data_IF_792920577132
#
_entry.id   IF_792920577132
#
_cell.length_a   1.000
_cell.length_b   1.000
_cell.length_c   1.000
_cell.angle_alpha   90.00
_cell.angle_beta   90.00
_cell.angle_gamma   90.00
#
_symmetry.space_group_name_H-M   'P 1'
#
loop_
_entity.id
_entity.type
_entity.pdbx_description
1 polymer ?
#
# COMPACT_ATOMS: atom_id res chain seq x y z
N UNK A 1 18.63 -6.25 4.29
CA UNK A 1 17.41 -5.88 3.40
C UNK A 1 17.44 -4.07 3.40
N UNK A 2 16.66 -3.46 2.39
CA UNK A 2 16.52 -2.02 2.20
C UNK A 2 15.36 -1.80 3.28
N UNK A 3 15.21 -0.74 4.43
CA UNK A 3 14.69 -0.14 5.57
C UNK A 3 13.21 0.16 4.73
N UNK A 4 13.48 0.75 3.21
CA UNK A 4 12.58 1.23 2.24
C UNK A 4 11.57 -0.14 1.43
N UNK A 5 12.15 -1.16 1.99
CA UNK A 5 11.67 -2.41 0.70
C UNK A 5 11.09 -2.79 2.17
N UNK A 6 11.66 -2.89 3.28
CA UNK A 6 10.68 -3.21 4.70
C UNK A 6 9.31 -2.78 4.92
N UNK A 7 9.54 -1.29 5.13
CA UNK A 7 8.55 -0.16 4.82
C UNK A 7 7.01 -0.78 4.22
N UNK A 8 7.37 -0.69 3.08
CA UNK A 8 6.72 -1.07 1.77
C UNK A 8 5.86 -2.69 2.54
N UNK A 9 6.40 -3.31 2.95
CA UNK A 9 5.71 -4.78 3.03
C UNK A 9 5.03 -4.67 4.22
N UNK A 10 5.23 -3.92 5.15
CA UNK A 10 4.38 -3.26 6.75
C UNK A 10 3.59 -2.91 5.98
N UNK A 11 3.60 -1.83 5.13
CA UNK A 11 2.40 -1.10 4.68
C UNK A 11 1.63 -1.29 3.31
N UNK A 12 1.75 -2.81 2.61
CA UNK A 12 1.08 -4.05 2.20
C UNK A 12 0.28 -4.71 3.40
N UNK A 13 1.16 -5.17 4.21
CA UNK A 13 0.13 -5.83 5.44
C UNK A 13 -1.01 -5.21 6.24
N UNK A 14 -1.24 -3.51 6.26
CA UNK A 14 -1.92 -2.94 7.02
C UNK A 14 -3.02 -2.71 6.03
N UNK A 15 -2.92 -2.74 4.77
CA UNK A 15 -4.01 -2.77 3.87
C UNK A 15 -4.57 -4.22 3.30
N UNK A 16 -4.23 -5.64 3.64
CA UNK A 16 -4.98 -6.69 3.62
C UNK A 16 -6.55 -6.94 4.41
N UNK A 17 -6.49 -6.33 5.66
CA UNK A 17 -7.67 -6.16 6.15
C UNK A 17 -8.44 -5.34 5.73
N UNK A 18 -8.65 -4.25 4.39
CA UNK A 18 -8.92 -3.69 3.84
C UNK A 18 -9.31 -4.23 2.83
N UNK A 19 -8.40 -4.70 1.77
CA UNK A 19 -8.52 -6.15 0.76
C UNK A 19 -9.75 -6.68 0.89
N UNK A 20 -9.14 -7.59 1.97
CA UNK A 20 -10.61 -8.82 2.45
C UNK A 20 -11.84 -7.75 2.79
N UNK A 21 -12.21 -7.11 3.71
CA UNK A 21 -12.94 -6.17 3.80
C UNK A 21 -14.23 -5.83 2.51
N UNK A 22 -13.06 -5.02 1.58
CA UNK A 22 -13.78 -4.58 0.14
C UNK A 22 -13.86 -5.80 -1.06
N UNK A 23 -13.66 -7.15 -1.54
CA UNK A 23 -13.73 -7.82 -1.84
C UNK A 23 -14.58 -9.03 -1.51
N UNK A 24 -14.85 -9.11 0.04
CA UNK A 24 -15.56 -10.30 0.45
C UNK A 24 -16.52 -9.22 0.93
N UNK A 25 -17.38 -8.44 1.48
CA UNK A 25 -17.89 -7.87 2.17
C UNK A 25 -18.84 -6.91 0.93
N UNK A 26 -17.82 -6.01 0.04
CA UNK A 26 -18.49 -5.11 -0.85
C UNK A 26 -18.89 -3.66 -0.12
N UNK A 27 -17.62 -3.64 0.80
CA UNK A 27 -17.98 -2.52 1.77
C UNK A 27 -16.95 -1.19 1.14
N UNK A 28 -18.29 -0.03 0.55
CA UNK A 28 -17.89 0.67 -0.52
C UNK A 28 -16.66 1.87 0.41
N UNK A 29 -16.93 2.02 2.36
CA UNK A 29 -15.96 2.68 2.65
C UNK A 29 -14.60 2.12 2.98
N UNK A 30 -14.46 0.66 2.77
CA UNK A 30 -13.21 0.20 2.93
C UNK A 30 -12.28 0.07 1.44
N UNK A 31 -13.16 0.26 0.37
CA UNK A 31 -13.38 0.51 -0.76
C UNK A 31 -12.44 1.62 -0.99
N UNK A 32 -12.75 3.04 0.01
CA UNK A 32 -12.02 4.52 -0.29
C UNK A 32 -10.75 4.48 0.64
N UNK A 33 -10.63 3.53 1.54
CA UNK A 33 -9.47 3.80 2.42
C UNK A 33 -8.39 2.77 1.58
N UNK A 34 -8.73 1.51 1.21
CA UNK A 34 -7.60 1.28 0.38
C UNK A 34 -7.16 2.06 -0.88
N UNK A 35 -8.43 2.58 -1.69
CA UNK A 35 -7.53 3.19 -2.79
C UNK A 35 -6.82 4.34 -2.27
N UNK A 36 -7.21 5.21 -1.37
CA UNK A 36 -5.89 6.26 -0.40
C UNK A 36 -4.71 5.44 0.39
N UNK A 37 -4.72 4.03 0.05
CA UNK A 37 -3.55 3.55 0.95
C UNK A 37 -2.77 3.06 -0.54
N UNK A 38 -3.51 2.68 -1.33
CA UNK A 38 -2.41 2.27 -2.54
C UNK A 38 -2.11 3.20 -3.01
N UNK A 39 -2.81 5.00 -3.03
CA UNK A 39 -2.03 5.77 -3.34
C UNK A 39 -1.00 6.28 -2.54
N UNK A 40 -0.71 6.32 -1.51
CA UNK A 40 0.65 6.52 -0.53
C UNK A 40 1.26 5.14 -1.06
N UNK A 41 1.18 4.04 -1.37
CA UNK A 41 1.83 2.65 -1.44
C UNK A 41 2.41 3.19 -3.18
N UNK A 42 1.79 4.13 -4.03
CA UNK A 42 2.65 4.32 -4.79
C UNK A 42 3.69 5.02 -4.85
N UNK A 43 3.47 6.21 -4.29
CA UNK A 43 4.46 7.58 -3.35
C UNK A 43 5.71 6.63 -3.01
N UNK A 44 5.62 5.92 -2.12
CA UNK A 44 6.89 5.67 -1.28
C UNK A 44 7.80 4.18 -2.40
N UNK A 45 6.87 4.05 -3.21
CA UNK A 45 7.07 3.01 -4.44
C UNK A 45 8.20 3.82 -5.29
N UNK A 46 7.81 4.96 -5.98
CA UNK A 46 8.04 5.68 -6.57
C UNK A 46 9.26 6.27 -5.94
N UNK A 47 9.25 6.93 -4.83
CA UNK A 47 10.27 7.56 -4.11
C UNK A 47 11.37 6.73 -3.78
N UNK A 48 11.18 5.11 -3.47
CA UNK A 48 12.13 4.32 -3.65
C UNK A 48 12.55 3.67 -4.95
N UNK A 49 11.87 3.71 -6.19
CA UNK A 49 12.54 3.76 -7.54
C UNK A 49 13.56 5.00 -7.93
N UNK A 50 13.42 6.19 -7.46
CA UNK A 50 14.03 7.58 -7.59
C UNK A 50 15.01 7.65 -6.84
N UNK A 51 15.17 6.96 -5.54
CA UNK A 51 16.46 6.72 -4.72
C UNK A 51 17.59 5.60 -5.35
N UNK A 52 16.90 4.93 -6.60
CA UNK A 52 17.92 3.68 -7.05
C UNK A 52 18.29 4.65 -8.09
N UNK A 53 18.69 5.93 -8.07
CA UNK A 53 19.86 6.41 -9.05
C UNK A 53 21.01 5.28 -9.75
N UNK A 54 20.79 5.57 -11.47
CA UNK A 54 21.78 5.12 -12.26
C UNK A 54 22.94 5.95 -11.55
#
# INVERSE_FOLDING_TARGET
MNQKYLDLIEFLKTLEPDVEKFYTKGQSAAGTRLRKGLSELKKLAQDFRNDIHC
#
